data_IF_739591719985
#
_entry.id   IF_739591719985
#
_cell.length_a   1.000
_cell.length_b   1.000
_cell.length_c   1.000
_cell.angle_alpha   90.00
_cell.angle_beta   90.00
_cell.angle_gamma   90.00
#
_symmetry.space_group_name_H-M   'P 1'
#
loop_
_entity.id
_entity.type
_entity.pdbx_description
1 polymer ?
#
# COMPACT_ATOMS: atom_id res chain seq x y z
N UNK A 1 -16.32 0.53 0.87
CA UNK A 1 -15.17 1.00 1.64
C UNK A 1 -14.91 2.92 1.33
N UNK A 2 -14.69 3.54 2.14
CA UNK A 2 -14.68 5.14 2.01
C UNK A 2 -12.98 4.88 1.49
N UNK A 3 -12.95 5.72 0.46
CA UNK A 3 -11.49 5.91 -0.26
C UNK A 3 -11.16 7.59 0.14
N UNK A 4 -9.80 7.58 0.57
CA UNK A 4 -9.47 9.32 0.90
C UNK A 4 -9.61 10.25 -0.69
N UNK A 5 -9.54 9.67 -1.07
CA UNK A 5 -10.55 10.48 -2.70
C UNK A 5 -11.59 11.26 -2.80
N UNK A 6 -12.46 10.61 -1.70
CA UNK A 6 -13.84 11.16 -1.33
C UNK A 6 -13.77 12.12 -0.69
N UNK A 7 -12.60 12.33 0.25
CA UNK A 7 -12.81 13.35 1.69
C UNK A 7 -13.37 14.85 1.29
N UNK A 8 -12.98 15.41 0.06
CA UNK A 8 -12.77 16.79 -0.56
C UNK A 8 -14.62 16.76 -0.82
N UNK A 9 -14.90 16.16 -1.44
CA UNK A 9 -16.70 16.51 -1.52
C UNK A 9 -17.44 15.65 -0.68
N UNK A 10 -17.28 14.51 0.26
CA UNK A 10 -17.88 14.17 1.38
C UNK A 10 -17.90 15.49 2.42
N UNK A 11 -17.04 15.87 2.67
CA UNK A 11 -17.04 16.74 3.68
C UNK A 11 -16.36 18.02 3.26
N UNK A 12 -16.66 18.74 2.29
CA UNK A 12 -17.15 19.94 1.43
C UNK A 12 -15.84 20.83 1.84
N UNK A 13 -14.38 19.93 1.72
CA UNK A 13 -13.16 20.74 2.09
C UNK A 13 -12.85 20.95 0.58
N UNK A 14 -11.36 22.10 0.42
CA UNK A 14 -10.78 22.59 -0.59
C UNK A 14 -10.13 21.57 -0.88
N UNK A 15 -10.40 21.03 -2.25
CA UNK A 15 -9.48 20.30 -2.89
C UNK A 15 -8.37 20.66 -3.02
N UNK A 16 -7.67 21.86 -3.33
CA UNK A 16 -6.32 22.43 -2.75
C UNK A 16 -5.55 22.23 -1.40
N UNK A 17 -6.57 22.34 -0.52
CA UNK A 17 -6.10 21.95 1.02
C UNK A 17 -5.69 20.75 1.05
N UNK A 18 -7.07 19.68 0.28
CA UNK A 18 -6.19 18.21 0.52
C UNK A 18 -5.38 17.75 -0.33
N UNK A 19 -5.12 18.43 -1.16
CA UNK A 19 -3.78 18.28 -2.23
C UNK A 19 -2.75 18.52 -1.31
N UNK A 20 -2.46 19.95 -1.06
CA UNK A 20 -1.32 20.12 -0.37
C UNK A 20 -1.14 19.40 0.86
N UNK A 21 -2.00 18.98 1.71
CA UNK A 21 -1.66 17.60 2.92
C UNK A 21 -1.58 16.48 2.42
N UNK A 22 -2.00 15.98 1.50
CA UNK A 22 -1.00 14.62 0.73
C UNK A 22 -0.46 14.15 0.06
N UNK A 23 0.95 15.60 -0.39
CA UNK A 23 1.51 16.17 -0.99
C UNK A 23 2.39 16.21 0.32
N UNK A 24 2.04 16.74 1.22
CA UNK A 24 2.76 16.29 2.53
C UNK A 24 3.21 14.87 3.25
N UNK A 25 2.09 14.35 3.16
CA UNK A 25 2.17 13.21 3.47
C UNK A 25 3.50 12.18 2.62
N UNK A 26 3.32 12.55 1.50
CA UNK A 26 4.04 11.82 0.29
C UNK A 26 5.49 11.83 1.10
N UNK A 27 6.22 12.97 1.18
CA UNK A 27 7.58 13.77 1.24
C UNK A 27 7.38 13.29 2.74
N UNK A 28 6.86 12.91 3.80
CA UNK A 28 7.35 12.29 5.32
C UNK A 28 7.07 10.78 4.87
N UNK A 29 6.51 10.48 3.63
CA UNK A 29 7.01 8.93 3.27
C UNK A 29 8.17 8.95 3.02
N UNK A 30 8.59 9.57 1.90
CA UNK A 30 10.09 9.37 1.30
C UNK A 30 11.14 9.15 1.99
N UNK A 31 11.19 10.34 3.40
CA UNK A 31 11.90 10.70 3.99
C UNK A 31 12.05 9.55 5.28
N UNK A 32 10.85 9.30 5.54
CA UNK A 32 10.97 8.03 6.75
C UNK A 32 11.84 6.73 5.47
N UNK A 33 11.65 6.86 4.40
CA UNK A 33 12.28 5.33 4.28
C UNK A 33 13.46 6.12 3.14
N UNK A 34 14.52 7.40 3.31
CA UNK A 34 15.35 7.76 3.35
C UNK A 34 15.82 7.16 4.82
N UNK A 35 15.30 7.67 5.70
CA UNK A 35 15.87 7.05 7.21
C UNK A 35 16.52 5.94 7.36
N UNK A 36 16.28 5.04 6.21
CA UNK A 36 16.26 3.51 6.60
C UNK A 36 17.63 3.18 5.85
N UNK A 37 17.74 3.82 4.55
CA UNK A 37 19.07 3.93 4.41
C UNK A 37 20.18 4.81 5.05
N UNK A 38 19.93 5.67 5.40
CA UNK A 38 20.86 6.38 6.30
C UNK A 38 21.27 5.06 7.29
N UNK A 39 20.45 4.58 7.99
CA UNK A 39 20.68 3.72 9.24
C UNK A 39 21.44 2.81 8.76
N UNK A 40 21.51 2.24 7.67
CA UNK A 40 22.29 1.08 7.17
C UNK A 40 20.95 -0.22 6.71
N UNK A 41 19.71 0.06 7.01
CA UNK A 41 19.18 -0.71 6.74
C UNK A 41 18.06 -1.12 5.61
N UNK A 42 17.74 -2.25 4.99
CA UNK A 42 17.63 -2.25 3.57
C UNK A 42 16.02 -1.53 3.65
N UNK A 43 15.82 -0.50 2.84
CA UNK A 43 14.65 0.24 2.09
C UNK A 43 13.17 -0.41 1.80
N UNK A 44 12.25 -0.21 2.30
CA UNK A 44 11.15 -0.94 2.42
C UNK A 44 10.91 -1.24 1.08
N UNK A 45 9.50 -1.54 0.09
CA UNK A 45 9.03 -0.99 -0.90
C UNK A 45 7.58 -0.89 -0.64
N UNK A 46 6.94 -1.42 0.24
CA UNK A 46 5.54 -0.37 0.83
C UNK A 46 5.92 -0.88 2.43
N UNK A 47 4.33 0.16 2.89
CA UNK A 47 4.28 0.82 4.37
C UNK A 47 3.07 0.54 4.68
N UNK A 48 2.53 0.27 5.78
CA UNK A 48 1.09 0.17 6.34
C UNK A 48 1.04 0.59 7.37
N UNK A 49 0.33 2.19 7.79
CA UNK A 49 0.29 2.38 9.01
C UNK A 49 -1.05 2.16 9.29
N UNK A 50 -1.78 1.34 10.45
CA UNK A 50 -2.80 0.78 11.15
C UNK A 50 -3.29 1.56 12.74
N UNK A 51 -3.87 2.54 12.77
CA UNK A 51 -4.22 3.19 13.72
C UNK A 51 -5.78 3.24 14.24
N UNK A 52 -5.79 3.20 15.55
CA UNK A 52 -7.52 3.79 16.05
C UNK A 52 -7.58 5.05 16.55
N UNK A 53 -8.86 5.66 17.23
CA UNK A 53 -8.81 6.82 17.24
C UNK A 53 -8.77 6.64 19.08
N UNK A 54 -8.50 5.79 19.73
CA UNK A 54 -7.81 5.33 20.71
C UNK A 54 -6.17 5.63 21.18
N UNK A 55 -6.07 6.01 19.91
CA UNK A 55 -3.95 6.25 19.68
C UNK A 55 -3.58 4.78 19.66
N UNK A 56 -3.84 4.11 19.40
CA UNK A 56 -3.06 2.40 19.00
C UNK A 56 -2.55 2.32 17.76
N UNK A 57 -1.65 2.59 17.65
CA UNK A 57 -0.62 2.77 16.54
C UNK A 57 -0.29 1.09 16.24
N UNK A 58 -0.59 0.28 14.74
CA UNK A 58 0.42 -0.46 14.13
C UNK A 58 1.23 0.14 12.78
N UNK A 59 2.42 -0.65 12.99
CA UNK A 59 3.02 -0.14 11.60
C UNK A 59 3.86 -1.57 11.47
N UNK A 60 3.94 -1.26 9.92
CA UNK A 60 4.42 -2.94 9.41
C UNK A 60 5.23 -2.59 8.00
N UNK A 61 6.21 -3.15 7.76
CA UNK A 61 7.07 -2.93 6.29
C UNK A 61 6.95 -3.72 5.57
N UNK A 62 7.03 -3.93 4.12
CA UNK A 62 7.18 -5.19 3.77
C UNK A 62 8.06 -4.65 2.35
N UNK A 63 8.35 -5.90 1.92
CA UNK A 63 9.78 -5.86 0.76
C UNK A 63 9.41 -6.69 -0.46
N UNK A 64 8.09 -6.94 -0.64
CA UNK A 64 7.63 -7.42 -2.28
C UNK A 64 8.41 -6.85 -3.11
N UNK A 65 8.69 -7.19 -3.71
CA UNK A 65 9.62 -6.60 -4.88
C UNK A 65 8.99 -6.50 -6.59
N UNK A 66 7.78 -5.33 -6.16
CA UNK A 66 7.21 -4.74 -7.13
C UNK A 66 7.47 -4.20 -7.81
N UNK A 67 8.98 -4.03 -8.17
CA UNK A 67 9.59 -3.41 -9.64
C UNK A 67 9.87 -4.55 -10.17
N UNK A 68 9.77 -5.97 -10.07
CA UNK A 68 10.23 -6.71 -10.80
C UNK A 68 8.85 -7.41 -11.18
N UNK A 69 7.77 -6.96 -10.88
CA UNK A 69 6.42 -7.67 -11.47
C UNK A 69 5.77 -6.94 -12.59
N UNK A 70 5.22 -7.70 -12.97
CA UNK A 70 4.37 -7.13 -14.36
C UNK A 70 2.73 -6.80 -13.87
N UNK A 71 2.63 -6.35 -12.29
CA UNK A 71 1.54 -6.33 -12.23
C UNK A 71 1.40 -4.94 -12.13
N UNK A 72 -0.17 -4.40 -12.63
CA UNK A 72 -0.28 -3.09 -12.38
C UNK A 72 -0.82 -2.62 -10.90
N UNK A 73 -0.77 -0.93 -11.34
CA UNK A 73 -1.69 -0.85 -9.85
C UNK A 73 -2.78 -1.05 -9.65
N UNK A 74 -3.73 -1.69 -10.53
CA UNK A 74 -5.38 -1.92 -10.55
C UNK A 74 -5.00 -3.70 -9.40
N UNK A 75 -4.12 -4.19 -10.08
CA UNK A 75 -3.72 -5.27 -9.30
C UNK A 75 -2.79 -5.52 -8.16
N UNK A 76 -2.20 -4.53 -7.58
CA UNK A 76 -1.77 -4.26 -6.32
C UNK A 76 -2.97 -4.33 -5.68
N UNK A 77 -3.97 -2.84 -6.29
CA UNK A 77 -5.05 -2.36 -5.03
C UNK A 77 -5.94 -3.39 -4.84
N UNK A 78 -6.40 -4.53 -5.61
CA UNK A 78 -6.90 -5.55 -6.02
C UNK A 78 -6.82 -6.27 -5.04
N UNK A 79 -5.50 -6.93 -5.26
CA UNK A 79 -4.41 -7.63 -4.03
C UNK A 79 -4.33 -7.61 -2.40
N UNK A 80 -4.05 -6.22 -2.46
CA UNK A 80 -3.95 -5.36 -1.04
C UNK A 80 -5.87 -5.45 -0.31
N UNK A 81 -7.06 -5.28 -1.03
CA UNK A 81 -7.89 -5.29 -1.01
C UNK A 81 -8.67 -6.40 -0.56
N UNK A 82 -7.87 -7.34 -0.91
CA UNK A 82 -8.26 -9.56 -0.88
C UNK A 82 -7.68 -9.41 0.33
N UNK A 83 -6.10 -9.53 0.07
CA UNK A 83 -5.77 -9.81 1.50
C UNK A 83 -6.04 -8.83 2.90
N UNK A 84 -6.31 -7.70 2.75
CA UNK A 84 -6.83 -6.76 4.18
C UNK A 84 -8.23 -6.64 4.54
N UNK A 85 -9.29 -6.67 3.42
CA UNK A 85 -10.38 -6.69 3.89
C UNK A 85 -11.21 -8.13 3.42
N UNK A 86 -10.67 -9.06 2.67
CA UNK A 86 -11.19 -10.07 2.55
C UNK A 86 -12.18 -10.04 1.02
N UNK A 87 -11.93 -8.87 0.44
CA UNK A 87 -13.16 -8.08 -0.76
C UNK A 87 -12.41 -8.80 -2.32
N UNK A 88 -13.51 -9.66 -2.68
CA UNK A 88 -12.78 -10.18 -4.12
C UNK A 88 -13.31 -8.92 -5.21
N UNK A 89 -12.50 -8.99 -6.17
CA UNK A 89 -12.57 -8.42 -7.60
C UNK A 89 -14.11 -9.13 -8.37
N UNK A 90 -15.26 -8.46 -9.03
CA UNK A 90 -15.80 -9.17 -9.80
C UNK A 90 -15.64 -10.11 -11.26
N UNK A 91 -14.53 -9.70 -11.39
CA UNK A 91 -14.00 -10.12 -13.20
C UNK A 91 -12.96 -11.49 -12.50
N UNK A 92 -13.11 -12.23 -13.37
CA UNK A 92 -12.38 -13.52 -12.94
C UNK A 92 -11.18 -13.72 -12.91
N UNK A 93 -10.57 -12.68 -14.58
CA UNK A 93 -9.07 -12.13 -14.71
C UNK A 93 -8.54 -11.87 -13.39
N UNK A 94 -9.19 -10.73 -12.91
CA UNK A 94 -8.59 -10.14 -11.83
C UNK A 94 -8.49 -11.12 -10.78
N UNK A 95 -9.53 -11.88 -9.87
CA UNK A 95 -9.02 -12.78 -9.09
C UNK A 95 -8.13 -13.73 -9.63
N UNK A 96 -7.65 -14.17 -10.85
CA UNK A 96 -6.82 -14.78 -11.31
C UNK A 96 -5.23 -13.91 -10.77
N UNK A 97 -5.40 -12.95 -11.34
CA UNK A 97 -4.18 -12.04 -11.23
C UNK A 97 -3.53 -11.85 -9.42
N UNK A 98 -4.78 -11.90 -8.43
CA UNK A 98 -4.71 -12.05 -7.44
C UNK A 98 -3.68 -13.42 -6.70
N UNK A 99 -3.83 -14.27 -7.60
CA UNK A 99 -3.47 -15.70 -7.06
C UNK A 99 -2.06 -15.75 -8.15
N UNK A 100 -2.24 -15.36 -9.11
CA UNK A 100 -0.73 -15.28 -9.51
C UNK A 100 0.69 -14.17 -8.77
N UNK A 101 -0.42 -13.16 -7.96
CA UNK A 101 0.98 -12.25 -6.85
C UNK A 101 0.67 -12.90 -5.91
N UNK A 102 -0.04 -13.76 -5.32
CA UNK A 102 0.37 -14.95 -4.33
C UNK A 102 1.16 -15.33 -4.66
N UNK A 103 1.68 -16.12 -5.69
CA UNK A 103 2.59 -17.08 -5.85
C UNK A 103 3.57 -16.49 -6.05
N UNK A 104 3.56 -15.43 -6.79
CA UNK A 104 4.83 -14.16 -6.77
C UNK A 104 5.19 -14.45 -4.91
N UNK A 105 4.93 -13.51 -4.17
CA UNK A 105 5.34 -13.84 -3.17
C UNK A 105 6.01 -14.85 -2.40
N UNK A 106 5.05 -15.91 -2.63
CA UNK A 106 5.86 -16.93 -2.13
C UNK A 106 6.69 -17.55 -2.51
N UNK A 107 7.16 -17.52 -4.22
CA UNK A 107 8.68 -17.89 -4.38
C UNK A 107 9.56 -16.79 -4.22
N UNK A 108 9.27 -15.45 -3.88
CA UNK A 108 10.39 -14.64 -3.17
C UNK A 108 10.63 -14.78 -2.28
N UNK A 109 9.42 -15.30 -1.06
CA UNK A 109 9.96 -15.77 0.40
C UNK A 109 11.14 -17.18 0.47
N UNK A 110 10.58 -17.92 -0.55
CA UNK A 110 11.64 -18.83 -0.61
C UNK A 110 13.01 -19.03 -1.49
N UNK A 111 13.06 -17.73 -2.05
CA UNK A 111 14.19 -17.63 -2.89
C UNK A 111 14.87 -16.56 -1.66
N UNK A 112 14.60 -16.39 -0.84
CA UNK A 112 15.54 -15.20 0.56
C UNK A 112 15.92 -16.04 1.78
N UNK A 113 15.53 -17.43 1.83
CA UNK A 113 16.11 -18.77 2.67
C UNK A 113 17.47 -19.77 2.34
#
# INVERSE_FOLDING_TARGET
>A
LNYYTDIPKEYNISVQVFDDLWMDLYDLFEELRDLFKEEGLEPWTSCEFDFTSEGKLKVSFDYIDWINTEFDQLGRENYYMYKKFGVLPEMEYEMEEIKEIDQYIKEQDEAEI
#
